data_IF_756559805169
#
_entry.id   IF_756559805169
#
_cell.length_a   1.000
_cell.length_b   1.000
_cell.length_c   1.000
_cell.angle_alpha   90.00
_cell.angle_beta   90.00
_cell.angle_gamma   90.00
#
_symmetry.space_group_name_H-M   'P 1'
#
loop_
_entity.id
_entity.type
_entity.pdbx_description
1 polymer ?
#
# COMPACT_ATOMS: atom_id res chain seq x y z
N UNK A 1 -6.64 18.27 0.86
CA UNK A 1 -5.15 16.99 -0.07
C UNK A 1 -5.95 16.06 -0.18
N UNK A 2 -6.78 15.23 0.74
CA UNK A 2 -7.25 13.13 0.30
C UNK A 2 -8.21 13.42 -0.80
N UNK A 3 -8.88 14.70 -1.05
CA UNK A 3 -9.86 14.64 -1.88
C UNK A 3 -9.16 14.83 -3.34
N UNK A 4 -8.05 15.46 -3.77
CA UNK A 4 -7.47 15.43 -4.75
C UNK A 4 -7.13 14.10 -5.25
N UNK A 5 -6.79 13.30 -4.88
CA UNK A 5 -6.36 12.10 -5.16
C UNK A 5 -7.18 11.28 -5.44
N UNK A 6 -8.58 11.12 -4.94
CA UNK A 6 -9.63 10.79 -5.99
C UNK A 6 -10.65 10.82 -6.47
N UNK A 7 -9.80 12.42 -6.76
CA UNK A 7 -10.27 13.03 -8.31
C UNK A 7 -10.65 12.31 -9.03
N UNK A 8 -11.27 12.52 -10.37
CA UNK A 8 -11.61 11.49 -11.35
C UNK A 8 -10.58 12.06 -12.21
N UNK A 9 -9.57 13.25 -12.73
CA UNK A 9 -8.45 12.97 -13.24
C UNK A 9 -7.41 12.02 -12.79
N UNK A 10 -7.15 12.21 -11.60
CA UNK A 10 -6.04 11.33 -10.43
C UNK A 10 -6.24 9.83 -10.88
N UNK A 11 -7.96 9.24 -10.88
CA UNK A 11 -8.21 7.90 -11.02
C UNK A 11 -8.28 7.51 -12.24
N UNK A 12 -8.04 8.42 -13.42
CA UNK A 12 -8.03 8.27 -15.15
C UNK A 12 -6.71 7.93 -15.08
N UNK A 13 -5.47 8.89 -14.61
CA UNK A 13 -4.10 8.26 -14.78
C UNK A 13 -4.03 7.52 -13.93
N UNK A 14 -4.40 6.50 -13.07
CA UNK A 14 -4.44 5.61 -12.10
C UNK A 14 -4.57 4.30 -13.20
N UNK A 15 -5.29 4.04 -14.12
CA UNK A 15 -5.88 3.29 -14.81
C UNK A 15 -5.38 2.46 -15.57
N UNK A 16 -4.02 2.83 -16.54
CA UNK A 16 -3.78 2.05 -17.56
C UNK A 16 -2.56 1.32 -16.11
N UNK A 17 -2.44 1.80 -15.04
CA UNK A 17 -1.14 1.12 -14.26
C UNK A 17 -2.19 -0.28 -13.33
N UNK A 18 -3.47 0.37 -13.04
CA UNK A 18 -4.09 -0.91 -13.04
C UNK A 18 -4.43 -2.21 -13.48
N UNK A 19 -4.61 -1.73 -14.46
CA UNK A 19 -4.96 -2.70 -16.13
C UNK A 19 -3.90 -3.49 -16.02
N UNK A 20 -2.67 -2.94 -16.14
CA UNK A 20 -1.05 -3.39 -16.28
C UNK A 20 -0.95 -4.66 -14.63
N UNK A 21 -1.64 -4.27 -13.78
CA UNK A 21 -0.90 -5.31 -12.52
C UNK A 21 -1.95 -6.37 -12.72
N UNK A 22 -3.43 -6.04 -12.49
CA UNK A 22 -4.08 -6.92 -12.92
C UNK A 22 -4.12 -7.90 -14.10
N UNK A 23 -3.44 -7.66 -15.55
CA UNK A 23 -3.29 -8.28 -16.50
C UNK A 23 -2.32 -9.18 -15.96
N UNK A 24 -1.18 -8.99 -15.09
CA UNK A 24 -0.46 -9.71 -14.89
C UNK A 24 -0.24 -10.74 -13.60
N UNK A 25 -1.24 -10.47 -12.73
CA UNK A 25 -1.88 -11.45 -12.11
C UNK A 25 -2.82 -12.35 -12.67
N UNK A 26 -3.39 -11.98 -13.41
CA UNK A 26 -4.59 -12.87 -14.24
C UNK A 26 -3.46 -14.08 -15.40
N UNK A 27 -2.73 -13.34 -15.80
CA UNK A 27 -1.83 -14.03 -16.52
C UNK A 27 -0.63 -15.16 -15.11
N UNK A 28 -0.92 -15.06 -14.50
CA UNK A 28 -0.32 -15.97 -13.51
C UNK A 28 -0.98 -16.68 -12.74
N UNK A 29 -2.40 -16.64 -12.70
CA UNK A 29 -3.42 -17.60 -12.33
C UNK A 29 -3.64 -18.60 -13.04
N UNK A 30 -3.65 -17.72 -14.28
CA UNK A 30 -4.18 -18.53 -15.81
C UNK A 30 -2.99 -19.62 -15.66
N UNK A 31 -1.60 -19.42 -15.44
CA UNK A 31 -0.37 -20.16 -16.36
C UNK A 31 -0.44 -21.39 -14.76
N UNK A 32 -0.85 -21.50 -13.54
CA UNK A 32 -0.93 -22.46 -12.78
C UNK A 32 -2.22 -23.25 -12.81
N UNK A 33 -2.22 -24.21 -13.51
CA UNK A 33 -3.32 -25.35 -13.21
C UNK A 33 -4.57 -25.83 -12.05
N UNK A 34 -3.24 -25.05 -10.81
CA UNK A 34 -3.70 -25.31 -9.31
C UNK A 34 -5.39 -24.48 -9.19
N UNK A 35 -6.03 -24.80 -8.77
CA UNK A 35 -7.46 -24.04 -8.40
C UNK A 35 -7.13 -22.79 -7.41
N UNK A 36 -7.09 -21.84 -7.30
CA UNK A 36 -6.66 -20.46 -6.35
C UNK A 36 -8.39 -20.09 -5.67
N UNK A 37 -7.98 -19.95 -4.07
CA UNK A 37 -8.57 -19.01 -3.44
C UNK A 37 -8.69 -17.30 -3.79
N UNK A 38 -9.89 -17.33 -4.66
CA UNK A 38 -10.33 -16.23 -5.64
C UNK A 38 -10.17 -15.42 -4.14
N UNK A 39 -11.15 -15.18 -2.59
CA UNK A 39 -11.36 -14.42 -2.02
C UNK A 39 -9.50 -13.68 -1.38
N UNK A 40 -8.96 -14.88 -0.99
CA UNK A 40 -7.69 -14.31 -1.15
C UNK A 40 -6.31 -13.70 -1.81
N UNK A 41 -6.80 -14.47 -3.35
CA UNK A 41 -5.60 -12.94 -4.00
C UNK A 41 -6.47 -12.57 -5.00
N UNK A 42 -7.81 -11.86 -4.29
CA UNK A 42 -8.22 -10.87 -4.83
C UNK A 42 -8.03 -9.84 -3.46
N UNK A 43 -7.95 -10.42 -2.25
CA UNK A 43 -7.46 -9.62 -1.33
C UNK A 43 -5.61 -9.05 -1.56
N UNK A 44 -5.22 -9.93 -1.74
CA UNK A 44 -3.71 -9.79 -2.21
C UNK A 44 -3.60 -9.00 -3.50
N UNK A 45 -4.42 -8.87 -4.57
CA UNK A 45 -4.29 -8.25 -5.61
C UNK A 45 -4.56 -6.72 -5.30
N UNK A 46 -5.91 -7.07 -4.13
CA UNK A 46 -6.26 -5.02 -3.73
C UNK A 46 -5.14 -4.44 -2.92
N UNK A 47 -3.91 -5.30 -2.49
CA UNK A 47 -2.82 -5.00 -1.44
C UNK A 47 -1.83 -4.64 -2.15
N UNK A 48 -1.96 -5.26 -3.32
CA UNK A 48 -0.78 -4.82 -4.71
C UNK A 48 -1.14 -3.53 -5.22
N UNK A 49 -2.17 -3.39 -5.74
CA UNK A 49 -2.00 -2.13 -5.89
C UNK A 49 -2.30 -0.85 -5.25
N UNK A 50 -2.85 -1.23 -3.73
CA UNK A 50 -2.37 0.00 -3.46
C UNK A 50 -0.85 0.36 -2.73
N UNK A 51 0.09 -0.47 -2.82
CA UNK A 51 1.21 -0.10 -2.80
C UNK A 51 2.08 -0.14 -4.20
N UNK A 52 1.04 -0.58 -5.24
CA UNK A 52 1.87 -0.18 -6.43
C UNK A 52 1.54 0.72 -7.41
N UNK A 53 0.74 1.00 -7.10
CA UNK A 53 -0.28 1.75 -8.27
C UNK A 53 -0.39 3.12 -7.03
N UNK A 54 -1.22 2.91 -5.76
CA UNK A 54 -1.58 4.69 -5.22
C UNK A 54 -0.28 4.77 -4.53
N UNK A 55 0.82 4.38 -3.83
CA UNK A 55 1.95 4.69 -2.85
C UNK A 55 3.07 4.90 -4.28
N UNK A 56 2.78 3.77 -5.81
CA UNK A 56 4.16 4.15 -6.26
C UNK A 56 5.45 3.30 -5.48
N UNK A 57 5.67 2.69 -4.67
CA UNK A 57 6.67 1.89 -3.83
C UNK A 57 7.01 0.82 -4.59
N UNK A 58 8.35 0.29 -5.45
CA UNK A 58 9.47 -0.32 -5.82
C UNK A 58 9.45 -1.40 -4.55
N UNK A 59 9.01 -2.78 -4.59
CA UNK A 59 9.56 -3.74 -3.68
C UNK A 59 9.09 -4.47 -4.49
N UNK A 60 10.56 -5.68 -3.79
CA UNK A 60 10.65 -6.94 -4.62
C UNK A 60 8.87 -7.86 -4.00
N UNK A 61 9.14 -9.31 -4.55
CA UNK A 61 8.14 -10.01 -4.60
C UNK A 61 7.75 -10.44 -3.37
N UNK A 62 8.82 -10.48 -2.39
CA UNK A 62 9.48 -11.04 -1.16
C UNK A 62 8.95 -10.18 0.04
N UNK A 63 9.57 -8.98 -0.57
CA UNK A 63 9.05 -8.14 0.40
C UNK A 63 7.37 -7.63 0.36
N UNK A 64 6.74 -7.43 -0.63
CA UNK A 64 5.25 -7.28 -1.11
C UNK A 64 4.59 -8.39 -0.38
N UNK A 65 5.13 -9.46 -0.68
CA UNK A 65 4.41 -10.88 0.03
C UNK A 65 4.29 -10.42 2.20
N UNK A 66 5.76 -10.26 2.53
CA UNK A 66 5.70 -10.25 3.82
C UNK A 66 4.93 -8.80 4.07
N UNK A 67 4.84 -7.85 3.20
CA UNK A 67 4.13 -6.16 3.82
C UNK A 67 2.66 -6.91 4.24
N UNK A 68 2.46 -7.59 2.64
CA UNK A 68 0.95 -7.87 2.80
C UNK A 68 0.57 -8.96 4.09
N UNK A 69 1.42 -9.93 4.85
CA UNK A 69 1.08 -10.99 5.66
C UNK A 69 1.23 -10.20 6.55
N UNK A 70 1.82 -8.50 7.17
CA UNK A 70 1.70 -8.34 7.97
C UNK A 70 0.41 -6.62 8.32
N UNK A 71 0.15 -6.89 7.09
CA UNK A 71 -1.27 -6.26 6.43
C UNK A 71 -2.77 -6.90 7.23
N UNK A 72 -2.45 -7.84 6.65
CA UNK A 72 -3.46 -8.98 7.27
C UNK A 72 -3.07 -9.51 8.90
N UNK A 73 -2.11 -9.48 9.66
CA UNK A 73 -2.08 -9.45 10.57
C UNK A 73 -2.58 -8.26 11.54
N UNK A 74 -2.39 -7.04 10.81
CA UNK A 74 -3.28 -5.63 11.48
C UNK A 74 -4.54 -6.15 10.90
N UNK A 75 -5.32 -6.09 9.97
CA UNK A 75 -6.60 -5.97 10.00
C UNK A 75 -7.41 -7.20 10.78
N UNK A 76 -7.00 -8.57 10.94
CA UNK A 76 -7.04 -9.41 11.88
C UNK A 76 -7.73 -9.04 13.09
N UNK A 77 -6.16 -8.20 13.66
CA UNK A 77 -6.51 -7.59 15.14
C UNK A 77 -6.89 -6.47 15.39
N UNK A 78 -7.58 -5.36 14.69
CA UNK A 78 -8.32 -4.42 14.67
C UNK A 78 -9.13 -4.16 15.50
N UNK A 79 -9.90 -4.98 15.52
CA UNK A 79 -11.03 -5.07 16.33
C UNK A 79 -11.12 -6.08 17.61
N UNK A 80 -9.39 -6.35 18.02
CA UNK A 80 -9.36 -7.06 19.52
C UNK A 80 -9.58 -6.66 20.49
N UNK A 81 -10.01 -7.18 21.48
CA UNK A 81 -10.02 -6.22 22.67
C UNK A 81 -9.06 -5.39 22.91
N UNK A 82 -8.89 -4.53 23.51
CA UNK A 82 -7.76 -3.33 24.12
C UNK A 82 -7.23 -3.63 25.18
N UNK A 83 -6.34 -5.09 25.38
CA UNK A 83 -5.62 -5.27 26.34
C UNK A 83 -4.47 -5.62 26.07
N UNK A 84 -3.40 -4.80 26.12
CA UNK A 84 -2.06 -5.08 25.99
C UNK A 84 -1.07 -6.36 26.46
N UNK A 85 -1.63 -7.29 26.26
CA UNK A 85 -0.85 -8.75 26.61
C UNK A 85 0.24 -9.58 25.55
N UNK A 86 1.30 -10.35 25.91
CA UNK A 86 2.16 -10.78 24.88
C UNK A 86 1.54 -11.94 23.79
N UNK A 87 0.40 -11.91 24.28
CA UNK A 87 -0.36 -13.29 23.46
C UNK A 87 -1.87 -12.70 23.20
N UNK A 88 -1.83 -11.13 23.11
CA UNK A 88 -3.08 -10.62 22.78
C UNK A 88 -3.38 -10.36 21.30
N UNK A 89 -4.41 -10.29 20.64
CA UNK A 89 -4.76 -9.73 19.49
C UNK A 89 -4.17 -8.17 19.11
N UNK A 90 -4.35 -7.55 20.31
CA UNK A 90 -4.11 -6.39 20.53
C UNK A 90 -2.71 -5.64 20.49
N UNK A 91 -1.75 -6.67 21.03
CA UNK A 91 -0.48 -6.38 20.70
C UNK A 91 0.21 -7.25 19.64
N UNK A 92 -0.35 -7.72 18.94
CA UNK A 92 -0.11 -8.27 17.63
C UNK A 92 -0.56 -7.43 16.36
N UNK A 93 -1.52 -6.44 16.63
CA UNK A 93 -1.89 -5.33 16.08
C UNK A 93 -1.16 -4.54 16.21
N UNK A 94 -0.81 -3.86 17.05
CA UNK A 94 0.57 -3.10 17.24
C UNK A 94 1.69 -3.36 16.38
N UNK A 95 2.16 -4.38 16.83
CA UNK A 95 3.47 -5.29 16.01
C UNK A 95 3.04 -5.01 14.94
N UNK A 96 2.40 -5.10 14.06
CA UNK A 96 1.94 -4.93 12.40
C UNK A 96 2.11 -3.78 12.53
N UNK A 97 1.05 -2.59 12.78
CA UNK A 97 0.66 -1.61 12.84
C UNK A 97 2.52 -0.88 12.17
N UNK A 98 2.81 -1.14 13.77
CA UNK A 98 4.54 -0.57 14.08
C UNK A 98 5.50 -0.68 12.84
N UNK A 99 5.39 -2.04 12.35
CA UNK A 99 6.05 -2.59 10.91
C UNK A 99 5.79 -2.11 9.69
N UNK A 100 4.26 -2.01 9.30
CA UNK A 100 3.78 -1.45 8.12
C UNK A 100 4.26 -0.06 8.19
N UNK A 101 4.11 0.41 9.33
CA UNK A 101 4.33 1.77 9.17
C UNK A 101 5.84 2.46 8.83
N UNK A 102 6.59 1.66 9.85
CA UNK A 102 8.51 2.02 9.34
C UNK A 102 8.72 1.54 8.11
N UNK A 103 7.72 0.56 7.38
CA UNK A 103 8.04 0.46 5.63
C UNK A 103 7.36 1.60 4.90
N UNK A 104 6.05 1.97 5.50
CA UNK A 104 5.95 3.46 4.99
C UNK A 104 6.57 4.43 4.49
N UNK A 105 7.75 4.57 6.01
CA UNK A 105 8.20 5.73 6.17
C UNK A 105 9.97 5.56 5.78
N UNK A 106 10.05 4.15 5.16
CA UNK A 106 10.84 3.95 4.68
C UNK A 106 10.71 4.46 3.29
N UNK A 107 10.22 4.11 2.92
CA UNK A 107 9.48 3.89 1.29
C UNK A 107 9.25 5.69 0.96
N UNK A 108 8.25 6.79 1.80
CA UNK A 108 8.24 7.95 1.27
C UNK A 108 9.84 8.45 1.24
N UNK A 109 10.63 7.84 2.24
CA UNK A 109 12.16 8.47 2.44
C UNK A 109 12.80 8.13 1.19
N UNK A 110 12.61 6.93 0.99
CA UNK A 110 13.17 6.68 -0.44
C UNK A 110 13.01 7.33 -1.92
N UNK A 111 11.48 7.64 -2.15
CA UNK A 111 10.76 8.22 -3.08
C UNK A 111 11.40 9.43 -3.86
N UNK A 112 12.01 10.55 -3.20
CA UNK A 112 12.75 11.29 -4.07
C UNK A 112 14.06 10.95 -5.30
N UNK A 113 14.78 9.80 -4.77
CA UNK A 113 15.47 9.40 -5.59
C UNK A 113 15.17 8.17 -6.24
N UNK A 114 14.12 7.93 -6.71
CA UNK A 114 13.67 7.22 -7.49
C UNK A 114 12.88 7.88 -8.58
N UNK A 115 12.50 9.32 -8.50
CA UNK A 115 11.29 10.33 -9.46
C UNK A 115 12.30 10.41 -10.71
N UNK A 116 13.29 10.03 -11.04
CA UNK A 116 14.21 10.43 -12.00
C UNK A 116 13.82 8.91 -13.39
N UNK A 117 12.85 9.44 -14.41
CA UNK A 117 12.39 8.59 -14.84
C UNK A 117 11.39 8.17 -15.09
N UNK A 118 9.80 8.71 -14.36
CA UNK A 118 8.32 7.86 -13.68
C UNK A 118 7.81 8.67 -15.02
N UNK A 119 7.24 7.63 -15.73
CA UNK A 119 6.11 8.43 -16.93
C UNK A 119 4.43 8.31 -16.10
N UNK A 120 4.63 8.22 -15.06
CA UNK A 120 3.18 8.40 -13.99
C UNK A 120 3.01 9.33 -12.66
N UNK A 121 2.40 10.00 -12.07
CA UNK A 121 2.16 10.29 -11.11
C UNK A 121 1.06 9.18 -10.14
N UNK A 122 1.44 9.50 -8.92
CA UNK A 122 0.84 8.34 -8.05
C UNK A 122 0.34 8.71 -6.85
N UNK A 123 -0.69 8.25 -6.38
CA UNK A 123 -1.10 9.11 -5.24
C UNK A 123 -0.57 9.99 -3.95
N UNK A 124 0.65 8.98 -3.88
CA UNK A 124 1.12 9.83 -2.54
C UNK A 124 2.20 10.65 -3.36
N UNK A 125 2.43 10.64 -4.90
CA UNK A 125 2.80 12.20 -5.10
C UNK A 125 1.80 13.39 -5.38
N UNK A 126 0.89 12.97 -5.25
CA UNK A 126 -0.37 14.51 -5.07
C UNK A 126 -0.70 14.53 -4.09
N UNK A 127 -0.53 13.87 -3.12
CA UNK A 127 -0.41 14.31 -1.61
C UNK A 127 0.57 14.67 -1.12
N UNK A 128 2.14 14.47 -1.48
CA UNK A 128 3.42 14.92 -1.25
C UNK A 128 3.43 16.63 -1.94
N UNK A 129 2.73 16.44 -2.97
CA UNK A 129 2.59 18.02 -3.85
C UNK A 129 1.60 18.60 -3.52
N UNK A 130 -0.07 18.26 -3.16
CA UNK A 130 -0.49 19.38 -2.18
C UNK A 130 -0.23 19.64 -1.41
N UNK A 131 0.42 19.12 -0.34
CA UNK A 131 0.41 19.37 1.61
C UNK A 131 1.98 20.39 0.90
N UNK A 132 2.98 20.63 0.23
CA UNK A 132 3.81 21.48 -0.16
C UNK A 132 2.82 22.77 -0.64
N UNK A 133 1.76 22.72 -1.97
CA UNK A 133 0.97 23.68 -2.24
C UNK A 133 0.60 24.35 -0.60
N UNK A 134 0.22 23.65 0.24
CA UNK A 134 -0.65 24.31 1.45
C UNK A 134 -0.04 24.19 2.57
N UNK A 135 1.56 24.63 2.58
CA UNK A 135 3.09 25.06 3.67
C UNK A 135 2.84 24.19 4.53
N UNK A 136 1.97 22.70 4.58
CA UNK A 136 1.59 21.66 5.47
C UNK A 136 2.55 20.81 5.30
N UNK A 137 3.89 20.65 5.98
CA UNK A 137 4.93 19.58 6.05
C UNK A 137 4.09 18.30 6.58
N UNK A 138 3.92 17.71 5.50
CA UNK A 138 3.70 16.21 6.52
C UNK A 138 4.47 15.24 6.75
N UNK A 139 4.53 15.63 8.01
CA UNK A 139 4.80 15.57 9.52
C UNK A 139 4.73 13.82 9.18
N UNK A 140 5.99 12.86 10.14
CA UNK A 140 5.86 11.77 9.77
C UNK A 140 5.17 11.63 11.08
N UNK A 141 4.67 12.57 11.82
CA UNK A 141 3.52 12.43 13.20
C UNK A 141 2.22 12.36 12.53
N UNK A 142 1.81 12.82 11.39
CA UNK A 142 0.33 12.42 10.82
C UNK A 142 0.51 11.34 10.16
N UNK A 143 1.13 10.18 10.16
CA UNK A 143 1.26 9.11 9.45
C UNK A 143 1.11 8.10 10.67
N UNK A 144 1.17 8.90 12.10
CA UNK A 144 0.85 7.58 13.07
C UNK A 144 -0.25 7.06 13.61
#
# INVERSE_FOLDING_TARGET
IFAKVFSHEALESYLPKIQQVIQETLRVWSSNPDPINVYRESQRLSFHMAVRVLLGFRVSEEEMHCLFHTFQDFVENLFSLPIDLPFSGYRKGIRARDSLQKSIEKAIREKPLHTQGKDYTDALDVLLESAKENNTELTMQELK
#
